data_IF_000912776613
#
_entry.id   IF_000912776613
#
_cell.length_a   1.000
_cell.length_b   1.000
_cell.length_c   1.000
_cell.angle_alpha   90.00
_cell.angle_beta   90.00
_cell.angle_gamma   90.00
#
_symmetry.space_group_name_H-M   'P 1'
#
loop_
_entity.id
_entity.type
_entity.pdbx_description
1 polymer ?
#
# COMPACT_ATOMS: atom_id res chain seq x y z
N UNK A 1 -2.42 11.96 -0.68
CA UNK A 1 -2.48 12.17 1.09
C UNK A 1 -1.39 12.98 2.14
N UNK A 2 -0.25 12.93 2.01
CA UNK A 2 0.72 13.61 3.00
C UNK A 2 0.74 15.30 2.14
N UNK A 3 0.59 15.18 1.25
CA UNK A 3 0.67 16.14 0.11
C UNK A 3 -0.44 17.52 0.17
N UNK A 4 -1.80 16.87 0.65
CA UNK A 4 -3.06 17.32 0.88
C UNK A 4 -3.17 17.61 2.33
N UNK A 5 -2.51 16.79 3.47
CA UNK A 5 -2.61 17.30 4.67
C UNK A 5 -1.96 18.31 5.04
N UNK A 6 -0.57 18.83 4.40
CA UNK A 6 0.20 19.61 4.70
C UNK A 6 -0.70 21.25 3.86
N UNK A 7 -1.24 21.27 2.85
CA UNK A 7 -1.90 22.00 1.76
C UNK A 7 -3.48 22.56 3.32
N UNK A 8 -3.70 21.96 3.53
CA UNK A 8 -4.69 21.81 4.74
C UNK A 8 -4.37 22.32 6.45
N UNK A 9 -3.27 21.87 6.50
CA UNK A 9 -2.95 22.42 7.68
C UNK A 9 -2.17 24.05 7.67
N UNK A 10 -2.04 24.33 6.43
CA UNK A 10 -1.43 25.67 6.18
C UNK A 10 -3.10 26.60 6.27
N UNK A 11 -3.50 25.88 5.13
CA UNK A 11 -5.30 26.85 5.14
C UNK A 11 -5.52 26.85 7.01
N UNK A 12 -5.44 25.85 7.88
CA UNK A 12 -5.55 26.22 9.28
C UNK A 12 -5.32 27.65 9.50
N UNK A 13 -4.11 27.44 9.64
CA UNK A 13 -3.25 28.82 10.16
C UNK A 13 -3.25 29.66 9.50
N UNK A 14 -3.92 30.35 8.24
CA UNK A 14 -3.76 31.33 7.58
C UNK A 14 -2.62 31.67 6.72
N UNK A 15 -1.82 30.49 6.37
CA UNK A 15 -0.15 30.98 6.39
C UNK A 15 -0.23 30.56 4.36
N UNK A 16 0.21 30.90 3.57
CA UNK A 16 0.59 31.17 2.28
C UNK A 16 1.63 29.74 1.92
N UNK A 17 0.68 28.28 1.47
CA UNK A 17 1.77 27.29 0.84
C UNK A 17 2.45 27.71 0.17
N UNK A 18 2.72 28.63 -0.96
CA UNK A 18 3.24 29.06 -2.06
C UNK A 18 4.72 29.09 -1.89
N UNK A 19 5.10 29.50 -0.80
CA UNK A 19 7.10 29.14 -0.68
C UNK A 19 7.46 28.13 0.10
N UNK A 20 6.57 26.77 0.32
CA UNK A 20 6.82 25.78 0.77
C UNK A 20 7.13 24.73 -0.19
N UNK A 21 8.33 23.97 -0.44
CA UNK A 21 8.75 22.59 -1.35
C UNK A 21 8.18 21.36 -0.53
N UNK A 22 6.99 20.61 -0.98
CA UNK A 22 6.94 19.64 -0.55
C UNK A 22 7.69 18.28 -1.06
N UNK A 23 7.91 17.56 -0.48
CA UNK A 23 8.67 16.43 -1.04
C UNK A 23 8.39 15.26 0.03
N UNK A 24 8.18 13.92 -1.07
CA UNK A 24 8.05 12.77 0.12
C UNK A 24 9.15 11.60 -0.78
N UNK A 25 9.45 11.02 0.22
CA UNK A 25 10.39 10.04 0.00
C UNK A 25 9.51 8.74 -0.17
N UNK A 26 9.86 7.56 -1.57
CA UNK A 26 9.32 6.24 -1.72
C UNK A 26 9.40 5.43 -0.44
N UNK A 27 10.83 5.35 -0.09
CA UNK A 27 10.91 4.61 1.48
C UNK A 27 11.65 5.48 2.44
N UNK A 28 12.03 4.86 3.65
CA UNK A 28 12.91 4.96 4.18
C UNK A 28 14.32 4.85 3.84
N UNK A 29 15.26 5.56 3.98
CA UNK A 29 16.97 5.73 3.65
C UNK A 29 17.46 4.05 3.93
N UNK A 30 17.12 3.98 5.03
CA UNK A 30 17.94 3.13 6.17
C UNK A 30 17.12 1.86 6.94
N UNK A 31 17.13 0.33 7.13
CA UNK A 31 16.97 -0.37 8.01
C UNK A 31 17.82 -0.17 9.03
N UNK A 32 17.23 0.16 10.21
CA UNK A 32 18.15 0.50 11.56
C UNK A 32 16.89 0.29 12.58
N UNK A 33 17.27 0.04 14.32
CA UNK A 33 16.68 -0.15 15.19
C UNK A 33 17.39 0.57 16.39
N UNK A 34 16.74 1.06 16.85
CA UNK A 34 16.75 1.62 18.51
C UNK A 34 17.79 0.62 19.12
N UNK A 35 19.14 1.16 19.55
CA UNK A 35 19.72 0.14 20.60
C UNK A 35 19.73 0.85 22.17
N UNK A 36 19.43 2.18 22.45
CA UNK A 36 19.14 2.61 23.37
C UNK A 36 18.16 3.99 23.11
N UNK A 37 17.01 4.33 23.89
CA UNK A 37 16.20 5.77 23.32
C UNK A 37 17.10 6.73 23.38
N UNK A 38 17.14 7.56 22.76
CA UNK A 38 17.81 9.14 22.82
C UNK A 38 19.54 9.04 22.90
N UNK A 39 20.18 7.63 22.54
CA UNK A 39 21.63 7.87 22.93
C UNK A 39 22.11 6.86 21.86
N UNK A 40 21.56 5.75 21.04
CA UNK A 40 22.02 4.91 19.89
C UNK A 40 20.99 4.72 19.25
N UNK A 41 21.48 3.88 18.26
CA UNK A 41 21.17 3.09 17.12
C UNK A 41 21.41 2.43 16.05
N UNK A 42 21.21 1.51 15.97
CA UNK A 42 22.07 0.29 14.68
C UNK A 42 21.41 0.37 13.39
N UNK A 43 22.96 0.74 12.77
CA UNK A 43 21.86 0.57 10.96
C UNK A 43 22.82 -0.78 10.57
N UNK A 44 21.13 -1.22 10.41
CA UNK A 44 21.36 -2.87 9.78
C UNK A 44 21.49 -2.92 8.06
N UNK A 45 21.34 -1.75 7.29
CA UNK A 45 21.63 -1.43 6.05
C UNK A 45 21.08 -0.32 5.28
N UNK A 46 21.46 0.30 4.01
CA UNK A 46 21.01 1.08 3.50
C UNK A 46 20.69 0.90 2.07
N UNK A 47 20.17 1.46 1.62
CA UNK A 47 19.77 1.50 0.08
C UNK A 47 20.38 2.21 -1.10
N UNK A 48 20.73 2.15 -1.92
CA UNK A 48 21.54 2.37 -3.17
C UNK A 48 21.04 3.54 -3.70
N UNK A 49 19.81 3.70 -4.21
CA UNK A 49 19.00 4.75 -4.51
C UNK A 49 17.49 4.89 -4.11
N UNK A 50 17.13 5.74 -3.79
CA UNK A 50 15.35 6.17 -3.48
C UNK A 50 15.01 7.08 -4.45
N UNK A 51 13.56 7.09 -4.82
CA UNK A 51 12.78 8.04 -5.51
C UNK A 51 12.19 9.07 -4.41
N UNK A 52 12.21 10.24 -5.28
CA UNK A 52 11.80 11.39 -4.64
C UNK A 52 10.94 12.51 -5.14
N UNK A 53 9.24 12.15 -4.61
CA UNK A 53 8.40 13.28 -5.24
C UNK A 53 8.72 14.25 -5.01
N UNK A 54 8.33 15.57 -5.59
CA UNK A 54 8.24 16.46 -5.25
C UNK A 54 7.81 17.56 -5.48
N UNK A 55 6.52 18.28 -4.97
CA UNK A 55 5.34 19.49 -5.53
C UNK A 55 6.46 20.57 -5.74
N UNK A 56 6.07 21.38 -6.31
CA UNK A 56 6.73 23.06 -6.29
C UNK A 56 5.12 23.28 -6.00
N UNK A 57 4.50 23.78 -4.93
CA UNK A 57 3.25 24.34 -4.45
C UNK A 57 2.97 25.99 -5.49
N UNK A 58 3.95 26.46 -5.89
CA UNK A 58 3.94 26.82 -7.43
C UNK A 58 3.64 27.26 -8.55
N UNK A 59 3.39 25.63 -9.08
CA UNK A 59 3.60 25.61 -10.54
C UNK A 59 2.70 24.04 -10.32
N UNK A 60 1.61 24.42 -10.30
CA UNK A 60 0.22 23.09 -10.86
C UNK A 60 0.94 21.83 -11.80
N UNK A 61 1.29 22.30 -12.39
CA UNK A 61 1.94 21.35 -13.56
C UNK A 61 3.36 20.17 -13.50
N UNK A 62 4.11 20.54 -11.89
CA UNK A 62 5.20 19.64 -11.36
C UNK A 62 4.74 18.29 -10.32
N UNK A 63 3.15 18.14 -10.52
CA UNK A 63 3.11 17.05 -9.41
C UNK A 63 3.06 15.73 -9.93
N UNK A 64 4.74 15.15 -9.55
CA UNK A 64 4.74 14.03 -9.71
C UNK A 64 3.67 13.09 -8.80
N UNK A 65 2.56 12.48 -9.17
CA UNK A 65 1.88 11.61 -8.66
C UNK A 65 2.70 10.34 -7.90
N UNK A 66 3.11 10.44 -7.08
CA UNK A 66 3.45 8.98 -6.36
C UNK A 66 2.66 8.22 -5.46
N UNK A 67 2.18 7.23 -6.52
CA UNK A 67 1.15 5.79 -6.44
C UNK A 67 1.99 4.85 -6.17
N UNK A 68 2.64 4.93 -5.00
CA UNK A 68 3.04 3.32 -5.13
C UNK A 68 2.07 2.47 -4.13
N UNK A 69 2.39 1.31 -4.67
CA UNK A 69 1.18 -0.31 -3.70
C UNK A 69 2.62 -0.70 -2.97
N UNK A 70 2.33 -0.09 -1.54
CA UNK A 70 2.92 -0.98 -0.42
C UNK A 70 2.03 -2.20 -0.76
N UNK A 71 3.07 -3.38 -0.39
CA UNK A 71 3.02 -4.26 -0.73
C UNK A 71 1.77 -5.21 -0.45
N UNK A 72 0.77 -4.73 -0.51
CA UNK A 72 -0.82 -5.60 0.22
C UNK A 72 -0.70 -7.12 -0.34
N UNK A 73 -0.14 -7.83 1.01
CA UNK A 73 -0.38 -9.16 0.61
C UNK A 73 -1.16 -10.20 1.41
N UNK A 74 -2.71 -10.27 1.05
CA UNK A 74 -3.43 -10.60 1.87
C UNK A 74 -4.05 -11.47 1.90
N UNK A 75 -3.52 -12.62 0.15
CA UNK A 75 -4.14 -13.61 -0.32
C UNK A 75 -3.31 -14.95 0.97
N UNK A 76 -2.05 -14.83 1.85
CA UNK A 76 -1.90 -15.06 2.53
C UNK A 76 -2.61 -15.73 3.36
N UNK A 77 -3.33 -14.85 4.29
CA UNK A 77 -4.50 -15.34 5.40
C UNK A 77 -6.03 -15.54 4.73
N UNK A 78 -5.58 -15.12 3.10
CA UNK A 78 -7.46 -15.41 2.92
C UNK A 78 -7.70 -16.59 2.11
N UNK A 79 -7.10 -17.69 2.16
CA UNK A 79 -7.46 -19.16 1.72
C UNK A 79 -8.84 -19.77 1.78
N UNK A 80 -9.67 -18.81 2.40
CA UNK A 80 -11.14 -18.93 2.19
C UNK A 80 -11.08 -17.00 2.95
N UNK A 81 -11.79 -16.35 1.77
CA UNK A 81 -12.22 -15.30 2.17
C UNK A 81 -13.20 -15.12 2.60
N UNK A 82 -13.87 -16.13 3.03
CA UNK A 82 -15.02 -16.65 4.05
C UNK A 82 -14.92 -16.21 5.44
N UNK A 83 -15.10 -15.34 5.42
CA UNK A 83 -15.22 -14.37 7.29
C UNK A 83 -16.47 -15.73 7.44
N UNK A 84 -16.11 -16.76 7.96
CA UNK A 84 -16.92 -17.03 9.38
C UNK A 84 -16.32 -16.70 10.44
N UNK A 85 -16.18 -15.46 11.20
CA UNK A 85 -15.72 -15.19 12.33
C UNK A 85 -15.61 -16.30 13.40
N UNK A 86 -16.31 -17.58 13.30
CA UNK A 86 -15.65 -18.78 14.08
C UNK A 86 -14.78 -19.83 13.87
N UNK A 87 -13.85 -19.52 12.60
CA UNK A 87 -12.85 -20.49 12.11
C UNK A 87 -11.67 -19.67 13.14
N UNK A 88 -11.50 -20.36 14.14
CA UNK A 88 -10.62 -21.04 15.16
C UNK A 88 -9.83 -21.54 14.24
N UNK A 89 -9.34 -21.56 12.98
CA UNK A 89 -8.38 -22.41 12.28
C UNK A 89 -6.66 -21.75 12.87
N UNK A 90 -6.35 -22.89 14.05
CA UNK A 90 -4.94 -22.69 14.40
C UNK A 90 -3.86 -22.81 13.46
N UNK A 91 -2.85 -22.04 13.31
CA UNK A 91 -1.95 -22.40 12.57
C UNK A 91 -0.69 -22.88 13.22
N UNK A 92 -0.21 -24.18 13.06
CA UNK A 92 0.49 -25.18 14.00
C UNK A 92 1.60 -24.61 14.30
N UNK A 93 2.06 -23.88 12.95
CA UNK A 93 3.32 -23.17 12.60
C UNK A 93 3.53 -21.73 12.33
N UNK A 94 3.95 -20.68 12.79
CA UNK A 94 3.98 -19.45 11.73
C UNK A 94 4.70 -19.72 10.50
N UNK A 95 3.28 -19.33 9.47
CA UNK A 95 4.03 -19.22 8.12
C UNK A 95 4.89 -18.37 7.69
N UNK A 96 6.04 -18.74 6.72
CA UNK A 96 6.72 -18.20 6.11
C UNK A 96 6.18 -17.13 5.27
N UNK A 97 5.75 -15.69 5.12
CA UNK A 97 5.21 -14.97 4.82
C UNK A 97 5.05 -14.54 3.45
N UNK A 98 6.44 -14.31 2.37
CA UNK A 98 6.60 -14.89 1.12
C UNK A 98 6.84 -15.71 -0.01
N UNK A 99 7.66 -16.84 1.50
CA UNK A 99 8.25 -18.01 1.46
C UNK A 99 7.35 -19.02 1.11
N UNK A 100 5.89 -19.11 1.72
CA UNK A 100 4.94 -19.54 1.61
C UNK A 100 3.88 -19.22 0.50
N UNK A 101 4.22 -18.07 0.02
CA UNK A 101 3.04 -17.59 -1.37
C UNK A 101 2.47 -18.35 -2.05
N UNK A 102 1.78 -19.12 -2.20
CA UNK A 102 0.72 -19.75 -2.92
C UNK A 102 -0.04 -18.46 -4.39
N UNK A 103 -0.75 -19.54 -5.27
CA UNK A 103 -1.07 -19.01 -6.74
C UNK A 103 -2.10 -18.09 -6.40
N UNK A 104 -3.07 -18.40 -5.65
CA UNK A 104 -3.93 -17.69 -5.33
C UNK A 104 -3.50 -16.07 -4.83
N UNK A 105 -2.95 -15.95 -3.92
CA UNK A 105 -2.07 -15.00 -3.28
C UNK A 105 -1.00 -14.39 -4.21
N UNK A 106 -0.63 -15.36 -5.26
CA UNK A 106 0.26 -14.30 -6.84
C UNK A 106 -1.01 -13.71 -7.70
N UNK A 107 -2.33 -14.85 -7.72
CA UNK A 107 -3.34 -14.00 -8.57
C UNK A 107 -3.35 -12.58 -7.96
N UNK A 108 -3.77 -12.39 -6.89
CA UNK A 108 -4.35 -11.37 -6.20
C UNK A 108 -3.58 -10.30 -6.01
N UNK A 109 -2.00 -10.47 -5.99
CA UNK A 109 -1.26 -9.52 -6.22
C UNK A 109 -0.99 -8.78 -7.78
N UNK A 110 -1.09 -10.36 -8.68
CA UNK A 110 -1.21 -9.27 -9.90
C UNK A 110 -2.35 -9.01 -10.54
N UNK A 111 -3.86 -9.10 -9.93
CA UNK A 111 -4.96 -8.38 -10.26
C UNK A 111 -4.74 -6.98 -10.09
N UNK A 112 -4.34 -6.69 -8.48
CA UNK A 112 -4.00 -5.57 -8.13
C UNK A 112 -3.17 -4.79 -8.83
N UNK A 113 -1.95 -5.48 -9.34
CA UNK A 113 -0.78 -4.73 -9.98
C UNK A 113 -1.40 -4.40 -11.70
N UNK A 114 -2.17 -5.05 -11.93
CA UNK A 114 -2.74 -4.33 -13.59
C UNK A 114 -4.29 -3.47 -12.94
N UNK A 115 -4.62 -3.56 -12.17
CA UNK A 115 -5.42 -1.98 -11.81
C UNK A 115 -4.88 -0.98 -11.39
N UNK A 116 -3.86 -1.07 -10.75
CA UNK A 116 -2.53 0.18 -10.79
C UNK A 116 -2.10 0.78 -12.16
N UNK A 117 -1.94 -0.37 -13.02
CA UNK A 117 -1.20 0.02 -14.21
C UNK A 117 -2.49 0.46 -15.15
N UNK A 118 -3.68 0.20 -15.05
CA UNK A 118 -5.22 1.25 -15.63
C UNK A 118 -5.18 2.06 -15.02
N UNK A 119 -4.77 2.51 -13.72
CA UNK A 119 -4.96 3.85 -13.44
C UNK A 119 -3.89 4.97 -13.67
N UNK A 120 -2.99 4.71 -13.92
CA UNK A 120 -1.17 4.91 -14.55
C UNK A 120 -1.79 5.37 -15.84
N UNK A 121 -2.56 4.13 -16.57
CA UNK A 121 -2.84 4.90 -17.81
C UNK A 121 -3.67 6.00 -18.23
N UNK A 122 -4.93 5.59 -17.44
CA UNK A 122 -5.65 7.18 -17.30
C UNK A 122 -5.51 8.44 -16.75
N UNK A 123 -4.19 8.18 -16.07
CA UNK A 123 -3.82 9.08 -15.58
C UNK A 123 -3.32 9.96 -16.19
N UNK A 124 -2.07 9.40 -17.47
CA UNK A 124 -1.14 9.83 -18.44
C UNK A 124 -2.00 10.23 -19.58
N UNK A 125 -3.29 9.36 -19.46
CA UNK A 125 -4.22 9.89 -20.79
C UNK A 125 -5.11 11.26 -20.76
N UNK A 126 -5.26 11.71 -19.06
CA UNK A 126 -5.77 13.43 -18.86
C UNK A 126 -5.24 13.87 -18.68
N UNK A 127 -3.58 13.49 -18.09
CA UNK A 127 -2.55 14.83 -17.77
C UNK A 127 -0.95 13.83 -18.35
N UNK A 128 -0.67 14.30 -19.76
CA UNK A 128 -0.25 13.71 -20.58
C UNK A 128 1.31 14.06 -19.70
N UNK A 129 1.31 14.95 -18.77
CA UNK A 129 3.12 15.88 -18.75
C UNK A 129 3.24 15.20 -17.03
N UNK A 130 1.92 14.13 -16.70
CA UNK A 130 2.90 13.16 -15.45
C UNK A 130 4.32 11.94 -15.64
N UNK A 131 4.79 12.31 -14.54
CA UNK A 131 6.13 11.50 -14.81
C UNK A 131 5.39 10.16 -13.66
N UNK A 132 4.79 9.22 -14.60
CA UNK A 132 4.77 7.59 -13.75
C UNK A 132 5.74 6.55 -13.77
N UNK A 133 6.53 7.07 -14.70
CA UNK A 133 7.57 6.06 -14.98
C UNK A 133 8.02 4.69 -14.09
N UNK A 134 8.22 5.35 -12.68
CA UNK A 134 8.33 4.20 -11.58
C UNK A 134 6.98 3.04 -11.15
N UNK A 135 6.32 3.66 -11.79
CA UNK A 135 4.69 2.70 -11.64
C UNK A 135 4.97 2.04 -12.67
N UNK A 136 5.63 0.70 -12.38
CA UNK A 136 6.00 -0.38 -12.77
C UNK A 136 4.81 -1.90 -12.92
N UNK A 137 5.18 -2.62 -13.55
CA UNK A 137 4.25 -3.70 -13.04
C UNK A 137 5.05 -4.52 -11.92
N UNK A 138 4.21 -5.10 -10.94
CA UNK A 138 4.96 -5.41 -9.89
C UNK A 138 6.16 -6.64 -9.98
N UNK A 139 6.01 -7.84 -11.05
CA UNK A 139 6.92 -8.50 -10.75
C UNK A 139 8.15 -8.06 -11.53
N UNK A 140 8.00 -7.17 -12.90
CA UNK A 140 9.02 -6.11 -13.25
C UNK A 140 10.04 -5.15 -12.08
N UNK A 141 9.04 -4.87 -11.83
CA UNK A 141 9.48 -4.13 -10.35
C UNK A 141 10.38 -4.68 -9.40
N UNK A 142 10.20 -6.02 -9.14
CA UNK A 142 10.88 -7.04 -8.26
C UNK A 142 11.97 -7.19 -8.99
N UNK A 143 12.08 -7.92 -10.16
CA UNK A 143 13.52 -7.95 -10.75
C UNK A 143 13.98 -6.87 -11.65
N UNK A 144 13.55 -5.92 -11.62
CA UNK A 144 14.73 -4.40 -11.43
C UNK A 144 15.49 -4.12 -9.91
N UNK A 145 14.82 -4.55 -9.09
CA UNK A 145 15.64 -4.25 -7.58
C UNK A 145 16.07 -5.31 -7.15
N UNK A 146 15.90 -6.78 -7.63
CA UNK A 146 16.23 -7.31 -6.29
C UNK A 146 16.74 -9.04 -7.59
N UNK A 147 16.72 -8.52 -8.63
CA UNK A 147 17.36 -9.75 -10.09
C UNK A 147 18.40 -10.61 -9.36
N UNK A 148 19.61 -10.17 -8.65
CA UNK A 148 20.39 -10.74 -7.95
C UNK A 148 20.20 -12.00 -6.64
N UNK A 149 19.43 -11.47 -6.20
CA UNK A 149 18.34 -12.03 -4.85
C UNK A 149 17.42 -13.02 -5.25
N UNK A 150 16.88 -13.04 -6.71
CA UNK A 150 15.84 -14.13 -7.04
C UNK A 150 16.30 -15.28 -7.86
N UNK A 151 15.68 -16.80 -7.65
CA UNK A 151 16.26 -17.72 -8.07
C UNK A 151 15.72 -18.08 -9.55
N UNK A 152 14.04 -17.86 -9.22
CA UNK A 152 13.33 -17.81 -10.30
C UNK A 152 12.72 -17.35 -10.57
N UNK A 153 12.55 -16.06 -12.01
CA UNK A 153 11.92 -15.36 -12.43
C UNK A 153 10.60 -15.34 -13.27
N UNK A 154 10.45 -16.77 -13.80
CA UNK A 154 9.07 -17.14 -14.64
C UNK A 154 7.92 -16.87 -14.39
N UNK A 155 7.49 -16.29 -12.80
CA UNK A 155 6.20 -16.07 -12.88
C UNK A 155 6.08 -15.12 -11.69
N UNK A 156 5.36 -14.68 -11.14
CA UNK A 156 5.07 -13.41 -10.12
C UNK A 156 5.56 -14.12 -8.84
N UNK A 157 4.83 -15.28 -8.36
CA UNK A 157 4.74 -16.45 -7.08
C UNK A 157 6.21 -16.78 -7.31
N UNK A 158 7.11 -17.27 -8.23
CA UNK A 158 8.02 -17.90 -8.21
C UNK A 158 9.17 -16.83 -8.10
N UNK A 159 9.17 -15.62 -8.66
CA UNK A 159 9.60 -14.39 -8.34
C UNK A 159 9.90 -14.11 -6.89
N UNK A 160 8.53 -14.16 -6.15
CA UNK A 160 8.48 -13.30 -4.86
C UNK A 160 9.23 -14.50 -3.70
N UNK A 161 8.16 -15.73 -4.22
CA UNK A 161 8.73 -17.32 -3.16
C UNK A 161 10.07 -17.39 -3.14
N UNK A 162 11.04 -17.34 -3.93
CA UNK A 162 12.49 -17.56 -4.15
C UNK A 162 13.23 -16.63 -3.59
N UNK A 163 12.90 -15.17 -3.56
CA UNK A 163 13.51 -14.22 -3.07
C UNK A 163 14.64 -13.99 -1.74
N UNK A 164 15.67 -14.44 -1.64
CA UNK A 164 16.54 -15.24 -0.21
C UNK A 164 16.07 -14.34 0.13
N UNK A 165 15.82 -13.13 0.69
CA UNK A 165 15.85 -11.54 1.36
C UNK A 165 14.58 -11.86 2.04
N UNK A 166 13.40 -12.81 1.32
CA UNK A 166 12.22 -12.75 1.46
C UNK A 166 11.50 -13.84 2.60
N UNK A 167 12.27 -15.33 1.60
CA UNK A 167 12.05 -16.41 1.98
C UNK A 167 11.71 -16.82 3.92
N UNK A 168 12.45 -16.02 4.44
CA UNK A 168 12.62 -16.09 5.58
C UNK A 168 11.43 -15.97 7.18
N UNK A 169 11.17 -14.71 6.11
CA UNK A 169 9.97 -13.14 6.87
C UNK A 169 8.83 -14.55 7.08
N UNK A 170 8.62 -14.44 8.71
CA UNK A 170 7.54 -15.16 9.28
C UNK A 170 6.48 -14.18 9.12
N UNK A 171 4.86 -15.00 9.10
CA UNK A 171 3.95 -13.36 9.19
C UNK A 171 3.77 -13.44 10.71
N UNK A 172 3.36 -11.74 10.30
CA UNK A 172 2.57 -11.44 11.82
C UNK A 172 1.65 -12.21 12.73
N UNK A 173 1.71 -13.53 13.35
CA UNK A 173 0.45 -14.20 14.16
C UNK A 173 0.67 -13.76 16.02
N UNK A 174 -0.66 -14.01 16.32
CA UNK A 174 -0.78 -14.15 17.65
C UNK A 174 -1.01 -15.74 18.39
N UNK A 175 -0.35 -15.62 19.38
CA UNK A 175 -0.60 -17.19 19.87
C UNK A 175 -1.72 -17.49 20.80
N UNK A 176 -2.66 -18.31 20.30
CA UNK A 176 -3.55 -19.01 21.03
C UNK A 176 -3.28 -19.12 22.63
N UNK A 177 -4.14 -18.22 23.47
CA UNK A 177 -4.57 -18.39 24.79
C UNK A 177 -5.05 -20.03 25.44
N UNK A 178 -5.81 -20.28 24.71
CA UNK A 178 -6.69 -21.18 25.13
C UNK A 178 -6.52 -22.80 23.79
N UNK A 179 -6.58 -22.41 23.26
CA UNK A 179 -5.85 -23.51 22.09
C UNK A 179 -4.81 -23.01 21.62
N UNK A 180 -3.84 -24.13 21.32
CA UNK A 180 -2.37 -24.39 21.16
C UNK A 180 -2.47 -24.53 19.22
N UNK A 181 -1.88 -23.41 19.09
CA UNK A 181 -1.85 -23.06 17.39
C UNK A 181 -1.47 -21.12 17.56
N UNK A 182 -1.45 -20.87 16.09
CA UNK A 182 -1.32 -19.38 16.34
C UNK A 182 -2.29 -19.05 14.98
N UNK A 183 -2.58 -17.49 15.52
CA UNK A 183 -3.74 -17.00 14.84
C UNK A 183 -2.88 -15.69 13.92
N UNK A 184 -3.66 -14.89 12.51
CA UNK A 184 -2.85 -13.96 12.34
C UNK A 184 -3.31 -13.04 13.15
N UNK A 185 -2.08 -12.06 13.18
CA UNK A 185 -2.48 -10.79 13.87
C UNK A 185 -2.92 -9.70 13.07
N UNK A 186 -4.38 -9.30 12.90
CA UNK A 186 -4.48 -8.01 12.28
C UNK A 186 -4.48 -6.67 12.99
N UNK A 187 -3.70 -6.54 14.48
CA UNK A 187 -3.52 -5.21 14.75
C UNK A 187 -2.50 -4.90 14.56
N UNK A 188 -1.49 -5.52 13.33
CA UNK A 188 -0.53 -4.79 12.94
C UNK A 188 -0.71 -3.73 11.92
N UNK A 189 0.43 -2.80 11.50
CA UNK A 189 0.46 -2.14 10.86
C UNK A 189 0.40 -1.95 8.80
N UNK A 190 0.72 -3.47 8.95
CA UNK A 190 0.32 -4.10 7.47
C UNK A 190 -1.39 -3.81 7.29
N UNK A 191 -2.25 -4.11 8.64
CA UNK A 191 -3.62 -3.64 8.26
C UNK A 191 -4.13 -2.01 8.03
N UNK A 192 -3.52 -1.14 9.33
CA UNK A 192 -3.10 -0.46 10.04
C UNK A 192 -2.88 1.26 9.46
N UNK A 193 -1.78 0.74 8.54
CA UNK A 193 -0.94 1.61 7.74
C UNK A 193 -1.79 1.42 5.97
N UNK A 194 -1.70 0.10 5.44
CA UNK A 194 -1.91 -0.09 4.62
C UNK A 194 -3.15 -0.27 3.70
N UNK A 195 -4.39 -0.69 4.84
CA UNK A 195 -5.76 -0.69 4.17
C UNK A 195 -6.13 1.64 4.32
N UNK A 196 -6.23 1.56 5.10
CA UNK A 196 -6.73 3.07 5.21
C UNK A 196 -5.86 4.36 4.47
N UNK A 197 -4.41 3.80 4.23
CA UNK A 197 -3.70 5.12 3.72
C UNK A 197 -2.48 4.60 2.49
N UNK A 198 -3.28 3.37 1.79
CA UNK A 198 -2.93 2.89 0.61
C UNK A 198 -4.26 2.42 -0.36
N UNK A 199 -4.59 1.39 0.21
CA UNK A 199 -5.70 1.11 -0.62
C UNK A 199 -7.07 1.79 -0.67
N UNK A 200 -7.44 2.09 0.08
CA UNK A 200 -8.41 3.61 0.11
C UNK A 200 -8.09 4.69 -0.56
N UNK A 201 -6.81 4.85 -0.78
CA UNK A 201 -6.62 6.12 -0.86
C UNK A 201 -6.18 5.95 -2.93
N UNK A 202 -5.78 4.85 -3.51
CA UNK A 202 -6.40 3.72 -4.77
C UNK A 202 -7.41 3.57 -4.94
N UNK A 203 -8.26 3.40 -4.20
CA UNK A 203 -9.62 3.49 -4.74
C UNK A 203 -10.91 4.73 -4.57
N UNK A 204 -10.16 5.69 -4.35
CA UNK A 204 -10.72 7.16 -3.93
C UNK A 204 -10.50 7.68 -5.28
N UNK A 205 -8.82 7.16 -5.91
CA UNK A 205 -8.52 7.91 -6.82
C UNK A 205 -9.11 7.31 -7.86
N UNK A 206 -9.32 5.86 -8.02
CA UNK A 206 -10.38 5.41 -9.36
C UNK A 206 -11.38 5.73 -9.00
N UNK A 207 -12.42 6.07 -8.01
CA UNK A 207 -13.55 6.88 -8.51
C UNK A 207 -13.11 8.22 -9.10
N UNK A 208 -12.33 9.11 -8.80
CA UNK A 208 -12.35 9.84 -9.57
C UNK A 208 -12.17 10.07 -10.92
N UNK A 209 -10.96 8.77 -11.74
CA UNK A 209 -11.24 8.72 -12.67
C UNK A 209 -11.80 7.78 -13.51
N UNK A 210 -13.06 7.31 -12.87
CA UNK A 210 -13.87 6.29 -13.27
C UNK A 210 -13.48 5.27 -13.55
N UNK A 211 -12.17 4.55 -12.97
CA UNK A 211 -11.63 3.19 -13.31
C UNK A 211 -12.00 1.91 -12.45
N UNK A 212 -12.13 1.40 -12.96
CA UNK A 212 -13.68 -0.13 -12.25
C UNK A 212 -11.62 -0.82 -11.47
N UNK A 213 -11.85 -0.80 -10.53
CA UNK A 213 -10.55 -1.68 -9.58
C UNK A 213 -11.23 -2.87 -8.56
N UNK A 214 -12.15 -3.74 -8.94
CA UNK A 214 -12.82 -5.12 -8.69
C UNK A 214 -12.23 -5.62 -7.61
N UNK A 215 -10.25 -5.89 -7.59
CA UNK A 215 -9.40 -6.46 -6.79
C UNK A 215 -9.32 -5.90 -5.36
N UNK A 216 -9.16 -4.38 -5.96
CA UNK A 216 -8.82 -3.57 -4.93
C UNK A 216 -10.03 -3.44 -4.04
N UNK A 217 -11.50 -3.62 -4.43
CA UNK A 217 -12.83 -3.54 -3.50
C UNK A 217 -12.82 -4.94 -2.94
N UNK A 218 -12.38 -6.09 -3.61
CA UNK A 218 -12.68 -7.64 -2.90
C UNK A 218 -11.96 -7.35 -1.58
N UNK A 219 -11.19 -6.86 -1.75
CA UNK A 219 -9.38 -6.77 -0.73
C UNK A 219 -10.11 -5.63 0.61
N UNK A 220 -10.55 -4.83 0.10
CA UNK A 220 -11.25 -3.88 0.58
C UNK A 220 -12.26 -4.37 1.80
N UNK A 221 -13.15 -4.95 1.18
CA UNK A 221 -14.00 -5.36 2.04
C UNK A 221 -13.90 -6.61 3.04
N UNK A 222 -12.99 -7.22 3.10
CA UNK A 222 -12.21 -8.27 3.93
C UNK A 222 -11.22 -7.42 4.54
N UNK A 223 -10.56 -6.32 4.69
CA UNK A 223 -9.81 -5.64 5.63
C UNK A 223 -10.11 -4.96 6.05
N UNK A 224 -11.48 -4.26 5.74
CA UNK A 224 -12.27 -3.42 6.77
C UNK A 224 -12.86 -4.83 7.97
N UNK A 225 -13.58 -5.49 7.28
CA UNK A 225 -14.27 -6.67 8.11
C UNK A 225 -13.64 -7.15 9.05
N UNK A 226 -12.04 -7.78 8.90
CA UNK A 226 -11.36 -8.04 10.04
C UNK A 226 -10.73 -6.97 10.66
N UNK A 227 -10.48 -5.61 10.62
CA UNK A 227 -10.00 -4.72 11.21
C UNK A 227 -11.76 -4.07 12.40
N UNK A 228 -12.27 -4.22 12.20
CA UNK A 228 -13.78 -4.18 12.56
C UNK A 228 -14.15 -2.71 12.01
N UNK A 229 -13.80 -2.18 10.46
CA UNK A 229 -13.92 -0.90 10.30
C UNK A 229 -15.15 -0.81 8.89
N UNK A 230 -15.45 0.21 8.52
CA UNK A 230 -16.46 0.78 7.36
C UNK A 230 -15.93 1.50 6.65
N UNK A 231 -15.10 1.33 5.70
CA UNK A 231 -14.77 2.13 4.27
C UNK A 231 -15.48 2.26 3.19
N UNK A 232 -15.66 1.23 2.11
CA UNK A 232 -16.40 0.96 1.15
C UNK A 232 -17.43 0.52 1.63
N UNK A 233 -19.02 0.99 0.81
CA UNK A 233 -20.06 0.52 0.94
C UNK A 233 -20.85 0.02 -0.36
N UNK A 234 -21.59 -0.83 -0.74
CA UNK A 234 -22.13 -0.71 -2.15
C UNK A 234 -21.11 -0.32 -3.18
N UNK A 235 -19.99 -0.18 -3.22
CA UNK A 235 -19.06 -0.49 -4.24
C UNK A 235 -18.49 1.70 -4.11
N UNK A 236 -18.89 2.30 -3.28
CA UNK A 236 -19.05 3.86 -2.57
C UNK A 236 -17.88 3.95 -1.51
N UNK A 237 -17.11 5.06 -1.48
CA UNK A 237 -16.22 4.65 -0.22
C UNK A 237 -16.95 6.15 0.56
N UNK A 238 -18.35 5.29 1.33
CA UNK A 238 -19.38 6.21 2.17
C UNK A 238 -19.54 5.96 3.40
N UNK A 239 -18.54 4.52 3.87
CA UNK A 239 -18.41 4.14 5.13
C UNK A 239 -18.27 5.21 6.34
N UNK A 240 -19.00 4.21 7.24
CA UNK A 240 -19.08 5.07 8.49
C UNK A 240 -17.31 6.25 9.13
N UNK A 241 -16.20 5.21 8.83
CA UNK A 241 -14.87 5.43 9.23
C UNK A 241 -14.12 6.07 7.72
N UNK A 242 -14.43 5.94 6.70
CA UNK A 242 -13.91 7.00 5.60
C UNK A 242 -13.29 8.20 6.20
N UNK A 243 -13.46 9.19 7.23
CA UNK A 243 -13.04 10.36 7.66
C UNK A 243 -11.82 10.21 8.51
N UNK A 244 -11.18 8.19 8.68
CA UNK A 244 -10.06 8.23 9.11
C UNK A 244 -9.28 7.75 8.45
N UNK A 245 -9.72 8.03 6.66
CA UNK A 245 -8.45 7.55 5.91
C UNK A 245 -7.84 8.65 5.36
N UNK A 246 -7.25 7.99 4.13
CA UNK A 246 -6.25 9.02 3.36
C UNK A 246 -6.97 9.17 2.02
N UNK A 247 -8.11 8.90 1.56
CA UNK A 247 -8.85 9.37 0.55
C UNK A 247 -8.85 10.66 0.52
N UNK A 248 -8.58 11.03 -1.45
CA UNK A 248 -9.04 12.06 -1.75
C UNK A 248 -9.67 13.43 -0.86
N UNK A 249 -11.09 12.73 -1.41
CA UNK A 249 -12.44 13.43 -0.96
C UNK A 249 -11.91 13.92 1.02
N UNK A 250 -11.42 12.86 1.71
CA UNK A 250 -11.24 14.16 3.11
C UNK A 250 -10.35 15.17 2.59
N UNK A 251 -10.05 15.57 2.00
CA UNK A 251 -9.12 17.23 1.40
C UNK A 251 -10.23 17.71 0.33
N UNK A 252 -11.22 17.47 0.24
CA UNK A 252 -11.84 18.58 -0.39
C UNK A 252 -11.73 18.30 -1.95
N UNK A 253 -10.80 16.84 -2.74
CA UNK A 253 -10.40 16.78 -4.06
C UNK A 253 -11.71 16.12 -4.32
N UNK A 254 -12.37 16.39 -5.08
CA UNK A 254 -13.72 16.31 -5.73
C UNK A 254 -13.83 16.12 -7.12
N UNK A 255 -13.04 16.19 -8.15
CA UNK A 255 -12.60 16.25 -9.21
C UNK A 255 -11.67 15.53 -9.82
N UNK A 256 -11.24 14.87 -10.97
CA UNK A 256 -9.79 14.53 -11.89
C UNK A 256 -8.91 15.92 -11.96
N UNK A 257 -9.58 16.97 -12.23
CA UNK A 257 -8.65 18.03 -12.37
C UNK A 257 -8.01 18.82 -11.30
N UNK A 258 -8.58 18.56 -9.58
CA UNK A 258 -8.21 19.20 -8.51
C UNK A 258 -7.03 17.68 -8.13
N UNK A 259 -7.02 16.85 -8.61
CA UNK A 259 -6.05 15.66 -8.26
C UNK A 259 -4.80 15.66 -8.86
N UNK A 260 -4.58 16.58 -10.43
CA UNK A 260 -3.18 16.64 -10.66
C UNK A 260 -3.19 18.30 -10.87
N UNK A 261 -3.78 18.97 -10.01
CA UNK A 261 -3.25 20.38 -9.38
C UNK A 261 -2.18 20.89 -8.68
#
# INVERSE_FOLDING_TARGET
GFQYKVKQAFNEVKKNVNNVIVFGCQYIPWACRTKAYGKCAVLLGHKQYLFVAKLLTQCPNTSKFYVEMKKLMFGLFGKDFNDDKENDVLYQREPYFYGELDDRSADLMQRQSDELQALKNESLARSPDLDLSSVMDLKERIVEMYATEVDDTSTLRSTISTNVGWTQLKCPMSKGVILKGYKPDFSTRYMWDDIPYGLVVLRSVASLLDVEVPCIDEVLYWGQSVMGKEYLVDGELIGKDIHETGAVSNFGILSPEELFE
#
